data_IF_744495318969
#
_entry.id   IF_744495318969
#
_cell.length_a   1.000
_cell.length_b   1.000
_cell.length_c   1.000
_cell.angle_alpha   90.00
_cell.angle_beta   90.00
_cell.angle_gamma   90.00
#
_symmetry.space_group_name_H-M   'P 1'
#
loop_
_entity.id
_entity.type
_entity.pdbx_description
1 polymer ?
#
# COMPACT_ATOMS: atom_id res chain seq x y z
N UNK A 1 14.62 52.02 -2.11
CA UNK A 1 12.91 51.22 -2.08
C UNK A 1 13.13 49.84 -2.81
N UNK A 2 14.06 49.50 -3.78
CA UNK A 2 14.06 48.33 -4.90
C UNK A 2 14.72 47.34 -3.76
N UNK A 3 15.47 47.82 -2.82
CA UNK A 3 16.10 46.58 -2.12
C UNK A 3 15.22 45.88 -0.90
N UNK A 4 14.02 46.91 -0.57
CA UNK A 4 13.02 46.19 0.19
C UNK A 4 12.31 45.74 -0.27
N UNK A 5 12.07 45.73 -0.95
CA UNK A 5 10.70 44.78 -2.21
C UNK A 5 11.42 43.76 -2.42
N UNK A 6 13.22 43.35 -2.78
CA UNK A 6 13.51 42.04 -3.52
C UNK A 6 13.64 40.85 -1.57
N UNK A 7 13.81 41.59 -0.28
CA UNK A 7 13.67 41.33 0.62
C UNK A 7 12.20 40.92 1.43
N UNK A 8 11.70 41.70 1.11
CA UNK A 8 9.94 41.18 1.29
C UNK A 8 9.75 39.74 0.08
N UNK A 9 9.85 39.80 -1.36
CA UNK A 9 9.68 38.82 -1.95
C UNK A 9 10.35 37.65 -1.58
N UNK A 10 11.72 37.71 -1.35
CA UNK A 10 12.19 36.40 -0.84
C UNK A 10 11.83 35.23 0.47
N UNK A 11 11.33 36.94 1.45
CA UNK A 11 10.66 36.55 2.69
C UNK A 11 9.23 34.89 2.43
N UNK A 12 8.62 36.21 1.51
CA UNK A 12 7.49 35.57 0.85
C UNK A 12 7.48 34.38 0.25
N UNK A 13 8.61 34.13 -0.58
CA UNK A 13 8.96 32.63 -1.40
C UNK A 13 9.30 31.71 -0.17
N UNK A 14 10.12 31.90 1.07
CA UNK A 14 10.57 31.04 1.60
C UNK A 14 9.70 30.56 2.80
N UNK A 15 8.54 31.40 2.94
CA UNK A 15 7.25 31.04 3.58
C UNK A 15 6.64 30.24 2.71
N UNK A 16 6.23 30.40 1.67
CA UNK A 16 5.62 29.76 1.17
C UNK A 16 6.03 28.41 0.64
N UNK A 17 7.39 28.67 0.74
CA UNK A 17 8.22 26.57 0.12
C UNK A 17 8.04 26.37 1.33
N UNK A 18 7.84 26.51 2.41
CA UNK A 18 8.26 26.50 3.86
C UNK A 18 6.61 25.54 4.23
N UNK A 19 5.82 26.47 4.21
CA UNK A 19 4.75 25.52 4.27
C UNK A 19 4.33 24.98 3.23
N UNK A 20 4.32 24.57 1.81
CA UNK A 20 4.58 23.06 1.22
C UNK A 20 5.32 22.21 1.19
N UNK A 21 6.75 22.08 2.48
CA UNK A 21 7.73 21.22 2.56
C UNK A 21 6.99 20.02 2.73
N UNK A 22 5.91 19.96 3.80
CA UNK A 22 5.42 19.15 3.91
C UNK A 22 4.37 17.77 3.23
N UNK A 23 3.87 18.43 1.88
CA UNK A 23 3.57 18.06 0.84
C UNK A 23 4.14 17.49 -0.11
N UNK A 24 5.35 18.10 -0.28
CA UNK A 24 6.60 17.49 -1.34
C UNK A 24 7.39 16.31 -0.50
N UNK A 25 7.09 15.94 0.72
CA UNK A 25 7.45 14.81 1.37
C UNK A 25 6.67 14.02 1.78
N UNK A 26 5.14 14.34 1.63
CA UNK A 26 3.90 13.45 1.54
C UNK A 26 4.19 12.64 0.16
N UNK A 27 4.27 11.20 0.82
CA UNK A 27 3.82 9.74 -0.66
C UNK A 27 2.78 10.33 -1.12
N UNK A 28 3.18 10.43 -2.96
CA UNK A 28 2.28 10.13 -3.61
C UNK A 28 1.08 9.43 -3.71
N UNK A 29 -0.22 9.49 -3.49
CA UNK A 29 -1.85 8.71 -3.55
C UNK A 29 -1.04 7.76 -4.27
N UNK A 30 -1.37 6.12 -3.95
CA UNK A 30 -0.53 4.91 -4.96
C UNK A 30 -2.05 4.15 -4.74
N UNK A 31 -1.88 3.10 -5.70
CA UNK A 31 -2.55 2.05 -5.43
C UNK A 31 -2.33 0.87 -4.03
N UNK A 32 -3.22 0.61 -2.84
CA UNK A 32 -2.63 -0.17 -1.97
C UNK A 32 -2.84 -1.34 -1.41
N UNK A 33 -2.30 -2.45 -1.51
CA UNK A 33 -2.84 -3.82 -1.34
C UNK A 33 -2.67 -3.99 0.36
N UNK A 34 -3.43 -4.17 1.28
CA UNK A 34 -2.89 -4.48 2.91
C UNK A 34 -3.78 -5.91 2.91
N UNK A 35 -2.94 -6.39 3.45
CA UNK A 35 -2.79 -8.13 4.39
C UNK A 35 -3.19 -8.10 5.95
N UNK A 36 -4.20 -8.61 5.85
CA UNK A 36 -4.80 -8.48 7.34
C UNK A 36 -4.55 -10.16 7.87
N UNK A 37 -3.93 -10.02 8.89
CA UNK A 37 -3.66 -11.21 9.45
C UNK A 37 -4.84 -11.46 10.48
N UNK A 38 -5.74 -12.33 10.09
CA UNK A 38 -7.38 -12.71 11.10
C UNK A 38 -7.41 -14.04 11.62
N UNK A 39 -6.20 -14.84 11.47
CA UNK A 39 -5.89 -16.22 11.35
C UNK A 39 -6.14 -16.56 12.90
N UNK A 40 -5.44 -15.99 13.85
CA UNK A 40 -5.39 -16.05 15.17
C UNK A 40 -4.39 -17.05 15.09
N UNK A 41 -3.03 -16.97 14.24
CA UNK A 41 -1.68 -17.37 14.18
C UNK A 41 -0.95 -16.64 13.61
N UNK A 42 0.38 -16.78 13.05
CA UNK A 42 1.71 -16.41 12.35
C UNK A 42 1.38 -16.42 11.07
N UNK A 43 1.37 -16.00 10.30
CA UNK A 43 1.71 -15.95 8.87
C UNK A 43 2.95 -16.16 8.98
N UNK A 44 4.07 -16.70 8.01
CA UNK A 44 5.14 -16.72 7.67
C UNK A 44 5.24 -16.51 6.10
N UNK A 45 6.08 -16.09 5.45
CA UNK A 45 6.99 -15.52 3.79
C UNK A 45 5.64 -15.40 3.04
N UNK A 46 4.99 -14.24 3.19
CA UNK A 46 3.50 -13.58 3.10
C UNK A 46 4.31 -13.08 1.67
N UNK A 47 3.87 -13.57 0.47
CA UNK A 47 4.35 -12.70 -0.84
C UNK A 47 2.86 -12.70 -1.66
N UNK A 48 3.44 -11.47 -2.15
CA UNK A 48 1.96 -11.68 -3.10
C UNK A 48 2.37 -10.60 -4.12
N UNK A 49 2.30 -11.31 -5.31
CA UNK A 49 2.57 -11.20 -6.93
C UNK A 49 1.33 -10.38 -7.47
N UNK A 50 1.55 -9.26 -8.17
CA UNK A 50 0.60 -8.24 -8.68
C UNK A 50 1.25 -7.64 -10.12
N UNK A 51 0.86 -7.52 -10.83
CA UNK A 51 1.38 -6.84 -12.03
C UNK A 51 3.03 -7.19 -12.47
N UNK A 52 3.66 -8.37 -12.83
CA UNK A 52 4.80 -8.98 -12.70
C UNK A 52 6.05 -8.76 -11.33
N UNK A 53 5.29 -8.36 -10.26
CA UNK A 53 6.12 -7.81 -9.45
C UNK A 53 5.64 -8.64 -8.02
N UNK A 54 6.32 -8.63 -7.04
CA UNK A 54 6.18 -9.24 -5.78
C UNK A 54 6.74 -8.54 -4.73
N UNK A 55 5.63 -8.75 -3.74
CA UNK A 55 5.64 -7.83 -2.41
C UNK A 55 5.68 -9.37 -1.16
N UNK A 56 7.15 -8.80 -0.27
CA UNK A 56 6.93 -9.96 0.67
C UNK A 56 6.75 -9.22 1.86
N UNK A 57 6.36 -10.51 2.69
CA UNK A 57 6.80 -10.11 4.19
C UNK A 57 7.03 -11.12 4.82
N UNK A 58 8.21 -11.31 5.90
CA UNK A 58 8.99 -12.57 6.51
C UNK A 58 7.92 -13.09 7.01
N UNK A 59 7.18 -12.11 8.41
CA UNK A 59 6.16 -12.65 9.02
C UNK A 59 5.32 -11.93 9.09
N UNK A 60 3.88 -12.10 9.73
CA UNK A 60 2.48 -11.51 10.04
C UNK A 60 1.96 -11.95 11.30
N UNK A 61 2.38 -11.35 12.82
CA UNK A 61 2.05 -11.85 13.85
C UNK A 61 -0.06 -11.77 13.78
N UNK A 62 -0.33 -12.03 14.23
CA UNK A 62 -2.27 -12.42 14.55
C UNK A 62 -2.54 -11.06 14.96
N UNK A 63 -3.78 -10.70 14.49
CA UNK A 63 -4.09 -8.82 14.16
C UNK A 63 -3.48 -8.23 13.44
N UNK A 64 -2.58 -8.49 13.09
CA UNK A 64 -1.46 -7.20 12.30
C UNK A 64 -2.01 -7.22 11.12
N UNK A 65 -1.42 -6.08 10.37
CA UNK A 65 -1.56 -5.86 9.10
C UNK A 65 -0.22 -5.50 8.52
N UNK A 66 -0.02 -5.70 6.93
CA UNK A 66 0.96 -5.27 5.75
C UNK A 66 0.24 -4.40 4.90
N UNK A 67 1.29 -3.13 4.53
CA UNK A 67 0.33 -2.39 3.30
C UNK A 67 1.75 -2.57 2.40
N UNK A 68 1.08 -2.85 1.19
CA UNK A 68 2.31 -2.65 0.09
C UNK A 68 1.54 -1.54 -1.35
N UNK A 69 2.09 -0.06 -0.98
CA UNK A 69 1.91 0.98 -2.18
C UNK A 69 2.38 0.09 -3.54
N UNK A 70 1.48 0.54 -4.62
CA UNK A 70 1.78 -0.05 -6.01
C UNK A 70 0.84 0.70 -6.70
N UNK A 71 1.61 0.15 -8.31
CA UNK A 71 1.50 1.17 -9.41
C UNK A 71 0.95 0.42 -10.46
N UNK A 72 0.24 0.50 -11.10
CA UNK A 72 -0.29 -0.43 -12.20
C UNK A 72 -0.24 0.14 -13.21
N UNK A 73 0.42 -0.31 -14.36
CA UNK A 73 0.53 0.47 -16.04
C UNK A 73 -0.56 -0.54 -16.53
N UNK A 74 -0.87 -1.78 -16.25
CA UNK A 74 -2.32 -2.43 -17.12
C UNK A 74 -2.96 -3.15 -15.92
N UNK A 75 -3.75 -3.81 -16.36
CA UNK A 75 -5.15 -4.07 -15.64
C UNK A 75 -4.41 -5.52 -14.86
N UNK A 76 -4.24 -6.04 -13.37
CA UNK A 76 -3.79 -7.19 -13.27
C UNK A 76 -4.56 -7.60 -12.31
N UNK A 77 -4.25 -9.24 -11.76
CA UNK A 77 -4.69 -9.81 -10.77
C UNK A 77 -4.15 -10.27 -9.56
N UNK A 78 -4.36 -10.72 -8.58
CA UNK A 78 -3.74 -10.71 -6.96
C UNK A 78 -3.26 -12.18 -7.41
N UNK A 79 -1.92 -12.92 -6.85
CA UNK A 79 -1.53 -13.49 -6.38
C UNK A 79 -1.29 -13.86 -5.39
N UNK A 80 -1.39 -14.21 -4.18
CA UNK A 80 -1.42 -14.20 -2.47
C UNK A 80 -0.58 -16.25 -2.09
N UNK A 81 0.69 -15.89 -1.49
CA UNK A 81 0.97 -17.21 -0.81
C UNK A 81 2.02 -16.81 1.05
N UNK A 82 1.53 -17.92 1.76
CA UNK A 82 1.89 -17.67 3.03
C UNK A 82 1.85 -19.50 3.22
N UNK A 83 2.68 -19.36 4.39
CA UNK A 83 2.70 -20.48 5.54
C UNK A 83 2.13 -20.56 6.51
N UNK A 84 1.07 -20.71 7.05
CA UNK A 84 1.12 -20.84 8.10
C UNK A 84 0.57 -22.44 8.80
N UNK A 85 1.01 -22.64 10.20
CA UNK A 85 1.05 -23.98 11.14
C UNK A 85 1.88 -25.10 10.04
N UNK A 86 2.93 -24.52 9.45
CA UNK A 86 3.51 -24.98 8.23
C UNK A 86 3.36 -25.72 6.98
N UNK A 87 1.66 -25.29 7.25
CA UNK A 87 1.00 -25.51 5.58
C UNK A 87 1.12 -24.22 4.83
N UNK A 88 1.88 -24.37 3.43
CA UNK A 88 1.74 -23.68 2.58
C UNK A 88 0.29 -23.12 1.83
N UNK A 89 0.10 -22.06 1.82
CA UNK A 89 -1.35 -21.86 1.32
C UNK A 89 -1.34 -20.27 0.41
N UNK A 90 -2.39 -20.69 -0.79
CA UNK A 90 -2.23 -20.07 -2.00
C UNK A 90 -3.58 -19.82 -2.33
N UNK A 91 -3.45 -18.64 -2.63
CA UNK A 91 -4.91 -17.50 -2.83
C UNK A 91 -4.64 -17.04 -4.22
N UNK A 92 -5.40 -17.29 -5.24
CA UNK A 92 -5.37 -15.91 -6.81
C UNK A 92 -7.14 -15.68 -6.72
N UNK A 93 -6.93 -14.42 -6.93
CA UNK A 93 -8.51 -13.25 -7.11
C UNK A 93 -8.12 -12.37 -7.12
N UNK A 94 -9.24 -11.43 -7.33
CA UNK A 94 -9.38 -9.98 -7.22
C UNK A 94 -8.75 -9.43 -8.49
N UNK A 95 -8.58 -8.31 -8.63
CA UNK A 95 -8.32 -7.67 -9.79
C UNK A 95 -8.36 -5.93 -9.52
N UNK A 96 -7.29 -5.76 -10.06
CA UNK A 96 -6.82 -4.09 -9.91
C UNK A 96 -6.75 -3.52 -11.18
N UNK A 97 -7.40 -2.89 -11.36
CA UNK A 97 -7.77 -2.43 -12.83
C UNK A 97 -6.21 -1.28 -12.83
N UNK A 98 -5.95 -0.70 -13.93
CA UNK A 98 -5.00 0.74 -14.51
C UNK A 98 -6.04 1.44 -14.28
N UNK A 99 -5.51 2.82 -13.85
CA UNK A 99 -6.38 3.82 -14.01
C UNK A 99 -6.61 5.15 -13.16
N UNK A 100 -6.59 6.27 -13.16
CA UNK A 100 -6.72 7.54 -12.76
C UNK A 100 -7.08 6.96 -11.09
N UNK A 101 -8.05 6.44 -10.63
CA UNK A 101 -8.77 6.11 -9.68
C UNK A 101 -7.70 5.12 -8.69
N UNK A 102 -7.38 5.71 -7.71
CA UNK A 102 -6.91 5.10 -6.38
C UNK A 102 -7.40 4.06 -5.64
N UNK A 103 -7.16 2.73 -5.49
CA UNK A 103 -7.95 2.09 -4.99
C UNK A 103 -6.92 1.21 -3.57
N UNK A 104 -7.69 0.96 -2.08
CA UNK A 104 -7.58 0.13 -1.47
C UNK A 104 -7.76 -1.01 -1.71
N UNK A 105 -7.19 -2.30 -1.76
CA UNK A 105 -7.50 -3.69 -1.85
C UNK A 105 -6.73 -4.57 -0.54
N UNK A 106 -8.08 -4.74 0.24
CA UNK A 106 -7.87 -5.53 1.67
C UNK A 106 -7.84 -6.92 1.14
N UNK A 107 -7.25 -7.81 1.54
CA UNK A 107 -7.24 -8.91 1.40
C UNK A 107 -6.97 -10.02 3.21
N UNK A 108 -8.04 -10.30 4.13
CA UNK A 108 -8.09 -10.83 5.17
C UNK A 108 -7.86 -12.48 5.02
N UNK A 109 -6.75 -12.79 6.00
CA UNK A 109 -6.48 -14.14 5.95
C UNK A 109 -7.47 -14.50 7.40
N UNK A 110 -8.46 -15.03 7.16
CA UNK A 110 -9.10 -15.52 8.90
C UNK A 110 -8.80 -16.60 9.11
N UNK A 111 -9.54 -17.61 10.34
CA UNK A 111 -9.05 -18.59 10.83
C UNK A 111 -9.52 -19.82 9.44
N UNK A 112 -8.87 -20.87 9.77
CA UNK A 112 -8.56 -22.05 9.06
C UNK A 112 -8.34 -21.81 7.69
N UNK A 113 -7.52 -20.50 7.54
CA UNK A 113 -7.21 -20.19 6.16
C UNK A 113 -8.08 -19.95 5.42
N UNK A 114 -9.06 -19.53 5.50
CA UNK A 114 -9.93 -18.99 4.57
C UNK A 114 -9.70 -17.12 4.31
N UNK A 115 -10.25 -16.63 3.05
CA UNK A 115 -9.42 -15.25 2.83
C UNK A 115 -10.88 -14.86 2.23
N UNK A 116 -11.10 -13.64 2.65
CA UNK A 116 -11.85 -12.39 2.06
C UNK A 116 -11.32 -11.35 1.61
N UNK A 117 -11.84 -11.08 0.67
CA UNK A 117 -10.90 -9.82 -0.53
C UNK A 117 -12.07 -9.20 -0.46
N UNK A 118 -11.73 -7.78 -0.55
CA UNK A 118 -12.63 -6.44 -1.07
C UNK A 118 -11.69 -5.39 -1.41
N UNK A 119 -12.31 -4.80 -1.87
CA UNK A 119 -11.44 -3.21 -2.64
C UNK A 119 -12.61 -2.17 -2.61
N UNK A 120 -11.71 -1.16 -2.02
CA UNK A 120 -12.10 0.22 -1.62
C UNK A 120 -11.79 1.37 -2.06
N UNK A 121 -12.32 2.63 -2.79
CA UNK A 121 -12.00 3.59 -3.31
C UNK A 121 -11.32 4.10 -2.19
N UNK A 122 -9.70 4.92 -2.10
CA UNK A 122 -9.60 5.75 -1.14
C UNK A 122 -10.06 7.35 -1.29
#
# INVERSE_FOLDING_TARGET
MRKGLLIALAAACAWVAWKQLPRMFARPPAHEVVIQNRSGGWLKRVRLRLGGRTFAAESLAAGRQVAFPFRLDHDASFALSWDQDSTRRNWSGGRAFAGPLLQRHVIRVEKGGRLDYFARPE
#
